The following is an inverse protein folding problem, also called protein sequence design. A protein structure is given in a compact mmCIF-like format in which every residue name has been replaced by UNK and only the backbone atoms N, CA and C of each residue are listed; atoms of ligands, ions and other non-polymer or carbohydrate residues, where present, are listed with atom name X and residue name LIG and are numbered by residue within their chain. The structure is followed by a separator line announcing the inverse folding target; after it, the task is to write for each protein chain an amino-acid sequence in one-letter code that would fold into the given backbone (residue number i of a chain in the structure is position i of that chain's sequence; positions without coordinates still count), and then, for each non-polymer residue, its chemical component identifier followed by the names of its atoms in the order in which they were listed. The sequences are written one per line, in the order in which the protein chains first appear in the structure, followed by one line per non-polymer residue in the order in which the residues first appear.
data_IF_515414723365
#
_entry.id   IF_515414723365
#
_cell.length_a   1.000
_cell.length_b   1.000
_cell.length_c   1.000
_cell.angle_alpha   90.00
_cell.angle_beta   90.00
_cell.angle_gamma   90.00
#
_symmetry.space_group_name_H-M   'P 1'
#
loop_
_entity.id
_entity.type
_entity.pdbx_description
1 polymer ?
#
# COMPACT_ATOMS: atom_id res chain seq x y z
N UNK A 1 0.05 20.26 -5.09
CA UNK A 1 0.57 19.07 -4.89
C UNK A 1 -0.86 18.88 -3.61
N UNK A 2 -1.13 17.37 -3.73
CA UNK A 2 -1.92 17.08 -2.45
C UNK A 2 -1.65 17.40 -0.94
N UNK A 3 -0.49 17.07 -0.23
CA UNK A 3 -0.23 17.19 0.73
C UNK A 3 -0.60 18.62 1.75
N UNK A 4 -0.24 19.56 0.53
CA UNK A 4 -0.40 21.04 1.02
C UNK A 4 -1.42 21.75 0.48
N UNK A 5 -2.36 21.05 -0.17
CA UNK A 5 -3.10 22.16 -0.86
C UNK A 5 -4.61 21.80 -0.24
N UNK A 6 -5.12 22.45 0.18
CA UNK A 6 -6.72 22.33 1.17
C UNK A 6 -7.81 21.39 0.07
N UNK A 7 -8.28 20.94 0.51
CA UNK A 7 -9.56 19.86 -0.32
C UNK A 7 -10.42 20.59 -1.10
N UNK A 8 -10.88 21.87 -0.57
CA UNK A 8 -11.97 22.77 -1.85
C UNK A 8 -11.32 23.00 -2.98
N UNK A 9 -10.12 23.73 -2.73
CA UNK A 9 -8.63 23.98 -3.74
C UNK A 9 -8.84 22.81 -4.56
N UNK A 10 -8.42 21.34 -4.27
CA UNK A 10 -8.29 20.35 -5.28
C UNK A 10 -9.98 20.52 -5.79
N UNK A 11 -11.37 20.50 -5.33
CA UNK A 11 -11.99 20.16 -5.86
C UNK A 11 -12.63 21.14 -6.74
N UNK A 12 -12.12 22.57 -6.72
CA UNK A 12 -12.49 23.81 -7.36
C UNK A 12 -11.64 24.63 -8.02
N UNK A 13 -10.85 23.60 -8.83
CA UNK A 13 -9.43 24.37 -9.64
C UNK A 13 -8.99 24.76 -10.07
N UNK A 14 -10.59 25.28 -10.90
CA UNK A 14 -10.83 26.05 -11.57
C UNK A 14 -10.57 25.71 -12.91
N UNK A 15 -10.66 26.18 -14.29
CA UNK A 15 -11.37 25.32 -15.32
C UNK A 15 -9.92 25.09 -16.60
N UNK A 16 -8.70 25.90 -16.17
CA UNK A 16 -7.32 25.97 -16.19
C UNK A 16 -6.85 24.45 -17.01
N UNK A 17 -6.28 24.06 -17.54
CA UNK A 17 -5.78 23.14 -17.70
C UNK A 17 -4.11 22.95 -17.70
N UNK A 18 -3.46 22.67 -16.68
CA UNK A 18 -2.14 22.75 -16.08
C UNK A 18 -0.98 21.83 -16.36
N UNK A 19 -1.68 20.64 -17.29
CA UNK A 19 -1.02 19.49 -17.68
C UNK A 19 -1.52 18.62 -19.06
N UNK A 20 -0.76 18.29 -20.09
CA UNK A 20 -1.00 17.68 -20.98
C UNK A 20 -1.52 16.11 -20.15
N UNK A 21 -3.10 16.13 -20.40
CA UNK A 21 -3.30 14.47 -20.24
C UNK A 21 -4.42 13.70 -21.53
N UNK A 22 -3.41 13.35 -22.04
CA UNK A 22 -4.22 13.30 -23.51
C UNK A 22 -5.66 12.10 -22.93
N UNK A 23 -6.47 11.98 -23.73
CA UNK A 23 -7.59 10.84 -23.56
C UNK A 23 -7.98 11.26 -22.41
N UNK A 24 -7.59 11.56 -21.33
CA UNK A 24 -8.54 11.86 -20.01
C UNK A 24 -9.60 13.12 -20.47
N UNK A 25 -11.16 13.44 -19.68
CA UNK A 25 -11.70 14.33 -19.81
C UNK A 25 -11.42 15.36 -19.67
N UNK A 26 -12.36 16.43 -20.06
CA UNK A 26 -11.15 17.63 -20.42
C UNK A 26 -11.92 18.61 -18.65
N UNK A 27 -12.95 18.12 -17.96
CA UNK A 27 -12.88 18.52 -16.25
C UNK A 27 -11.54 18.35 -15.40
N UNK A 28 -10.92 17.52 -15.46
CA UNK A 28 -9.46 17.28 -15.17
C UNK A 28 -8.15 18.35 -15.34
N UNK A 29 -8.10 19.18 -14.93
CA UNK A 29 -7.09 20.21 -14.66
C UNK A 29 -5.43 20.02 -14.94
N UNK A 30 -5.23 18.25 -13.86
CA UNK A 30 -4.07 17.87 -14.04
C UNK A 30 -3.83 16.47 -13.10
N UNK A 31 -3.10 15.95 -13.34
CA UNK A 31 -3.41 14.36 -12.96
C UNK A 31 -3.58 14.13 -10.97
N UNK A 32 -3.31 14.81 -10.59
CA UNK A 32 -3.62 14.73 -9.28
C UNK A 32 -5.01 15.24 -8.82
N UNK A 33 -5.49 15.99 -10.05
CA UNK A 33 -7.00 16.45 -9.64
C UNK A 33 -8.13 15.15 -9.97
N UNK A 34 -7.61 14.70 -11.28
CA UNK A 34 -7.95 13.10 -11.63
C UNK A 34 -8.19 12.22 -10.17
N UNK A 35 -7.20 12.12 -10.06
CA UNK A 35 -7.16 10.87 -8.36
C UNK A 35 -7.94 11.52 -7.60
N UNK A 36 -8.08 12.45 -6.98
CA UNK A 36 -8.70 13.41 -5.80
C UNK A 36 -10.00 13.15 -6.16
N UNK A 37 -10.07 13.81 -7.66
CA UNK A 37 -11.91 13.78 -8.10
C UNK A 37 -12.68 12.49 -8.26
N UNK A 38 -11.89 11.48 -8.51
CA UNK A 38 -12.54 10.65 -8.80
C UNK A 38 -12.71 9.81 -7.57
N UNK A 39 -11.98 9.95 -6.67
CA UNK A 39 -11.99 9.21 -5.21
C UNK A 39 -12.66 9.77 -4.34
N UNK A 40 -13.22 10.76 -4.35
CA UNK A 40 -14.22 11.95 -3.96
C UNK A 40 -15.53 11.38 -4.45
N UNK A 41 -15.59 11.38 -5.70
CA UNK A 41 -17.41 10.93 -6.29
C UNK A 41 -17.62 9.74 -5.88
N UNK A 42 -16.66 8.44 -5.88
CA UNK A 42 -16.72 7.29 -5.74
C UNK A 42 -17.13 6.81 -4.22
N UNK A 43 -16.38 7.71 -3.42
CA UNK A 43 -16.08 7.16 -1.69
C UNK A 43 -17.43 7.72 -1.53
N UNK A 44 -16.94 9.54 -1.45
CA UNK A 44 -17.84 10.50 -0.63
C UNK A 44 -18.94 10.66 -1.21
N UNK A 45 -19.37 10.61 -2.80
CA UNK A 45 -20.66 10.87 -2.74
C UNK A 45 -21.24 9.66 -3.33
N UNK A 46 -20.61 8.41 -2.92
CA UNK A 46 -21.17 7.41 -2.66
C UNK A 46 -21.87 7.00 -4.28
N UNK A 47 -21.03 7.77 -5.37
CA UNK A 47 -21.45 7.51 -6.88
C UNK A 47 -20.74 5.95 -7.04
N UNK A 48 -20.64 4.98 -6.52
CA UNK A 48 -19.85 3.61 -7.00
C UNK A 48 -19.88 3.16 -8.51
N UNK A 49 -21.28 3.46 -8.86
CA UNK A 49 -20.90 2.26 -10.27
C UNK A 49 -20.05 3.50 -11.11
N UNK A 50 -19.70 4.77 -10.92
CA UNK A 50 -18.70 5.32 -12.15
C UNK A 50 -17.15 4.57 -11.35
N UNK A 51 -17.08 3.76 -10.74
CA UNK A 51 -16.20 2.44 -10.67
C UNK A 51 -16.03 1.90 -12.91
N UNK A 52 -17.32 1.66 -13.20
CA UNK A 52 -17.63 0.84 -14.05
C UNK A 52 -17.03 2.13 -15.53
N UNK A 53 -17.02 3.38 -15.49
CA UNK A 53 -16.57 4.27 -15.95
C UNK A 53 -14.88 4.83 -15.83
N UNK A 54 -14.39 4.45 -14.39
CA UNK A 54 -13.10 4.69 -14.39
C UNK A 54 -11.78 3.53 -14.39
N UNK A 55 -12.89 2.12 -14.23
CA UNK A 55 -11.67 1.52 -14.40
C UNK A 55 -11.63 0.47 -15.72
N UNK A 56 -10.42 0.18 -16.33
CA UNK A 56 -10.83 -0.55 -17.17
C UNK A 56 -11.42 -1.65 -16.61
N UNK A 57 -12.14 -2.59 -17.81
CA UNK A 57 -13.21 -3.77 -18.14
C UNK A 57 -12.62 -4.94 -17.28
N UNK A 58 -11.01 -4.77 -17.78
CA UNK A 58 -10.21 -5.89 -17.36
C UNK A 58 -9.05 -5.92 -16.29
N UNK A 59 -9.08 -4.27 -15.69
CA UNK A 59 -8.21 -4.12 -14.63
C UNK A 59 -7.34 -4.97 -13.68
N UNK A 60 -6.67 -5.34 -13.89
CA UNK A 60 -5.90 -6.15 -12.00
C UNK A 60 -5.56 -5.18 -11.57
N UNK A 61 -6.39 -5.81 -10.36
CA UNK A 61 -5.69 -5.54 -8.73
C UNK A 61 -4.68 -6.42 -8.18
N UNK A 62 -3.15 -5.92 -7.84
CA UNK A 62 -2.68 -6.57 -6.91
C UNK A 62 -2.89 -6.53 -5.16
N UNK A 63 -3.16 -7.52 -5.05
CA UNK A 63 -3.40 -7.63 -3.44
C UNK A 63 -2.44 -8.63 -2.77
N UNK A 64 -2.44 -8.81 -1.73
CA UNK A 64 -1.39 -9.46 -0.81
C UNK A 64 -2.41 -10.54 -0.84
N UNK A 65 -3.75 -10.52 -0.60
CA UNK A 65 -4.72 -11.16 -0.06
C UNK A 65 -5.05 -12.28 -2.08
N UNK A 66 -4.56 -11.84 -2.44
CA UNK A 66 -4.26 -12.35 -4.46
C UNK A 66 -4.77 -11.68 -5.31
N UNK A 67 -4.51 -11.78 -6.45
CA UNK A 67 -5.20 -10.63 -7.72
C UNK A 67 -6.51 -10.88 -7.86
N UNK A 68 -7.02 -9.92 -8.13
CA UNK A 68 -8.74 -9.60 -8.52
C UNK A 68 -8.87 -8.83 -9.65
N UNK A 69 -9.24 -9.47 -10.65
CA UNK A 69 -9.68 -8.63 -12.02
C UNK A 69 -11.11 -8.30 -12.08
N UNK A 70 -11.18 -6.91 -13.00
CA UNK A 70 -12.07 -6.42 -13.51
C UNK A 70 -12.67 -5.42 -12.55
N UNK A 71 -13.41 -4.45 -13.59
CA UNK A 71 -14.08 -2.95 -12.64
C UNK A 71 -15.47 -3.39 -11.90
N UNK A 72 -16.54 -5.06 -12.00
CA UNK A 72 -17.26 -5.03 -11.39
C UNK A 72 -16.79 -5.78 -9.96
N UNK A 73 -15.68 -6.18 -10.14
CA UNK A 73 -15.16 -6.66 -8.68
C UNK A 73 -14.58 -5.02 -7.76
N UNK A 74 -14.15 -4.23 -8.27
CA UNK A 74 -14.00 -3.03 -7.89
C UNK A 74 -15.39 -2.36 -6.88
N UNK A 75 -16.63 -2.34 -7.89
CA UNK A 75 -17.80 -1.93 -7.50
C UNK A 75 -18.48 -2.99 -6.28
N UNK A 76 -18.30 -4.43 -6.53
CA UNK A 76 -18.71 -5.39 -5.40
C UNK A 76 -17.75 -5.24 -4.01
N UNK A 77 -16.28 -4.69 -4.37
CA UNK A 77 -15.35 -4.75 -3.33
C UNK A 77 -15.77 -3.26 -2.11
N UNK A 78 -15.95 -1.80 -3.28
CA UNK A 78 -16.35 -1.06 -2.71
C UNK A 78 -17.88 -0.81 -1.73
N UNK A 79 -18.60 -1.72 -2.13
CA UNK A 79 -19.96 -1.66 -1.50
C UNK A 79 -19.96 -3.12 -0.43
N UNK A 80 -19.17 -4.09 -0.54
CA UNK A 80 -18.90 -5.20 0.83
C UNK A 80 -18.45 -3.87 1.48
N UNK A 81 -16.92 -2.79 1.84
CA UNK A 81 -16.84 -2.23 2.11
C UNK A 81 -17.52 -1.21 3.36
N UNK A 82 -18.55 -0.52 2.28
CA UNK A 82 -19.50 0.01 2.71
C UNK A 82 -20.42 0.37 3.30
N UNK A 83 -21.35 -1.53 3.29
CA UNK A 83 -22.28 -2.33 3.86
C UNK A 83 -21.03 -2.39 5.67
N UNK A 84 -19.89 -2.65 5.43
CA UNK A 84 -18.95 -2.96 6.56
C UNK A 84 -18.70 -1.43 7.93
N UNK A 85 -18.81 -0.32 6.93
CA UNK A 85 -18.26 0.64 7.33
C UNK A 85 -19.17 1.88 6.42
N UNK A 86 -20.67 2.20 6.87
CA UNK A 86 -21.22 3.07 6.35
C UNK A 86 -21.05 4.31 6.28
N UNK A 87 -19.88 4.76 7.26
CA UNK A 87 -19.89 6.02 7.67
C UNK A 87 -18.38 6.71 7.16
N UNK A 88 -17.46 5.43 6.03
CA UNK A 88 -16.06 5.77 5.74
C UNK A 88 -16.13 6.75 4.73
N UNK A 89 -15.10 7.26 5.72
CA UNK A 89 -14.04 8.46 3.97
C UNK A 89 -12.76 8.60 4.43
N UNK A 90 -12.40 8.90 3.38
CA UNK A 90 -11.07 8.30 2.88
C UNK A 90 -10.85 9.44 2.49
N UNK A 91 -9.53 10.44 3.07
CA UNK A 91 -8.64 11.54 2.58
C UNK A 91 -7.66 11.15 1.85
N UNK A 92 -7.27 11.89 1.25
CA UNK A 92 -5.94 11.42 0.57
C UNK A 92 -5.00 12.45 0.88
N UNK A 93 -4.05 12.05 1.83
CA UNK A 93 -3.19 12.36 2.79
C UNK A 93 -1.87 12.73 1.24
N UNK A 94 -1.33 12.12 0.52
CA UNK A 94 -0.36 12.50 -0.68
C UNK A 94 -1.10 11.77 -1.74
N UNK A 95 -0.27 12.09 -2.85
CA UNK A 95 -0.28 11.43 -4.42
C UNK A 95 0.93 12.23 -5.27
N UNK A 96 1.77 11.17 -4.47
CA UNK A 96 3.38 11.04 -5.58
C UNK A 96 2.77 10.39 -7.10
N UNK A 97 3.49 10.91 -7.99
CA UNK A 97 3.17 10.26 -9.24
C UNK A 97 4.41 10.32 -10.35
N UNK A 98 4.21 9.86 -11.20
CA UNK A 98 4.87 9.75 -12.54
C UNK A 98 4.36 9.68 -13.75
N UNK A 99 5.45 10.07 -14.75
CA UNK A 99 4.57 9.97 -16.12
C UNK A 99 4.94 8.77 -16.68
N UNK A 100 4.83 7.46 -17.16
CA UNK A 100 4.82 6.54 -17.81
C UNK A 100 5.08 6.44 -19.56
N UNK A 101 4.83 7.62 -20.18
CA UNK A 101 5.17 7.89 -21.75
C UNK A 101 3.81 7.17 -21.97
N UNK A 102 3.92 7.86 -23.30
CA UNK A 102 2.52 7.56 -24.16
C UNK A 102 1.24 8.20 -23.70
N UNK A 103 1.36 9.19 -22.55
CA UNK A 103 0.23 9.56 -22.03
C UNK A 103 -0.49 8.46 -20.80
N UNK A 104 0.48 7.81 -20.59
CA UNK A 104 -0.02 6.81 -19.15
C UNK A 104 0.64 7.86 -17.58
N UNK A 105 0.29 7.40 -16.79
CA UNK A 105 0.28 7.94 -15.07
C UNK A 105 0.51 7.11 -14.50
N UNK A 106 1.29 7.12 -13.85
CA UNK A 106 1.21 6.27 -12.15
C UNK A 106 1.17 6.56 -11.09
N UNK A 107 0.43 6.82 -10.41
CA UNK A 107 -0.60 7.82 -9.07
C UNK A 107 -0.13 6.73 -7.73
N UNK A 108 0.29 6.86 -6.90
CA UNK A 108 0.32 6.62 -5.71
C UNK A 108 -0.02 7.32 -4.63
N UNK A 109 -1.45 6.42 -4.15
CA UNK A 109 -2.50 7.71 -3.16
C UNK A 109 -2.09 7.07 -2.09
N UNK A 110 -1.76 8.25 -1.10
CA UNK A 110 -1.63 8.04 0.32
C UNK A 110 -2.88 8.32 1.19
N UNK A 111 -3.40 7.46 1.70
CA UNK A 111 -5.24 7.36 2.07
C UNK A 111 -5.00 7.36 3.39
N UNK A 112 -5.39 8.24 4.46
CA UNK A 112 -6.01 7.75 5.66
C UNK A 112 -7.67 7.23 6.05
N UNK A 113 -7.76 6.17 6.40
CA UNK A 113 -9.34 6.40 6.29
C UNK A 113 -9.95 6.54 7.96
N UNK A 114 -11.16 6.79 7.98
CA UNK A 114 -11.32 7.36 9.03
C UNK A 114 -13.34 6.56 8.99
N UNK A 115 -13.35 5.51 9.96
CA UNK A 115 -15.18 5.11 9.95
C UNK A 115 -15.40 4.20 11.28
N UNK A 116 -16.51 3.53 11.05
CA UNK A 116 -17.32 2.52 12.07
C UNK A 116 -17.98 1.72 11.84
N UNK A 117 -17.30 0.32 12.62
CA UNK A 117 -17.58 -0.82 12.08
C UNK A 117 -19.00 -1.32 12.29
N UNK A 118 -19.74 -0.50 11.81
CA UNK A 118 -21.62 -0.68 12.15
C UNK A 118 -22.07 -2.05 10.70
N UNK A 119 -21.43 -2.94 9.91
CA UNK A 119 -21.76 -4.01 9.43
C UNK A 119 -20.44 -5.47 9.85
N UNK A 120 -20.97 -6.43 9.61
CA UNK A 120 -19.78 -7.57 9.24
C UNK A 120 -18.99 -7.41 8.02
N UNK A 121 -17.68 -7.75 8.68
CA UNK A 121 -16.24 -7.40 6.98
C UNK A 121 -15.99 -8.93 7.50
N UNK A 122 -14.50 -8.83 6.38
CA UNK A 122 -14.06 -10.20 6.03
C UNK A 122 -13.22 -10.75 7.65
N UNK A 123 -12.86 -10.01 8.46
CA UNK A 123 -12.62 -9.62 9.93
C UNK A 123 -13.63 -10.28 11.02
N UNK A 124 -14.54 -10.22 10.63
CA UNK A 124 -15.64 -10.60 11.75
C UNK A 124 -16.74 -10.05 11.66
N UNK A 125 -17.85 -10.35 12.89
CA UNK A 125 -19.13 -9.42 13.15
C UNK A 125 -18.79 -7.81 13.41
N UNK A 126 -19.72 -7.13 13.60
CA UNK A 126 -19.78 -5.48 13.36
C UNK A 126 -19.43 -5.22 15.00
N UNK A 127 -18.62 -4.50 15.18
CA UNK A 127 -17.60 -4.25 16.38
C UNK A 127 -18.23 -2.89 17.29
N UNK A 128 -19.00 -1.88 16.14
CA UNK A 128 -19.31 -0.81 16.51
C UNK A 128 -17.66 0.55 17.29
N UNK A 129 -16.97 -0.02 16.76
CA UNK A 129 -15.59 0.25 16.88
C UNK A 129 -15.50 1.56 16.06
N UNK A 130 -15.11 2.80 16.22
CA UNK A 130 -14.31 3.90 15.41
C UNK A 130 -12.60 3.57 15.00
N UNK A 131 -12.38 3.22 13.44
CA UNK A 131 -10.89 3.27 13.37
C UNK A 131 -10.47 4.22 12.66
N UNK A 132 -9.25 4.12 12.67
CA UNK A 132 -8.63 5.54 11.65
C UNK A 132 -7.25 4.04 10.69
N UNK A 133 -7.21 4.06 9.68
CA UNK A 133 -6.61 3.05 8.94
C UNK A 133 -5.70 3.45 7.68
N UNK A 134 -4.60 3.05 7.37
CA UNK A 134 -3.77 3.64 6.70
C UNK A 134 -3.70 2.63 5.21
N UNK A 135 -4.08 3.32 3.92
CA UNK A 135 -4.03 2.09 2.83
C UNK A 135 -2.91 3.36 1.55
N UNK A 136 -2.66 2.43 0.49
CA UNK A 136 -1.97 3.24 -0.38
C UNK A 136 -2.17 2.46 -1.30
N UNK A 137 -2.72 2.89 -2.49
CA UNK A 137 -3.12 2.73 -3.92
C UNK A 137 -2.04 3.26 -4.99
N UNK A 138 -1.42 2.06 -5.42
CA UNK A 138 -0.97 2.50 -6.91
C UNK A 138 -1.75 2.71 -8.46
N UNK A 139 -2.07 3.08 -8.91
CA UNK A 139 -3.19 2.98 -9.76
C UNK A 139 -2.35 3.75 -11.19
N UNK A 140 -2.33 2.64 -12.04
CA UNK A 140 -1.59 3.04 -13.55
C UNK A 140 -2.83 3.42 -14.82
N UNK A 141 -2.68 4.90 -14.83
CA UNK A 141 -3.75 5.55 -15.35
C UNK A 141 -3.65 5.91 -17.09
N UNK A 142 -4.21 5.55 -17.59
CA UNK A 142 -4.02 5.90 -19.56
C UNK A 142 -5.70 5.75 -19.78
N UNK A 143 -6.08 7.03 -20.55
CA UNK A 143 -7.27 7.15 -21.31
C UNK A 143 -8.69 7.10 -20.55
N UNK A 144 -8.24 8.46 -19.37
CA UNK A 144 -9.14 8.27 -18.52
C UNK A 144 -9.57 7.31 -17.56
N UNK A 145 -8.95 5.95 -17.79
CA UNK A 145 -9.25 4.69 -16.70
C UNK A 145 -7.46 4.51 -16.16
N UNK A 146 -8.24 3.91 -15.02
CA UNK A 146 -7.17 3.06 -13.87
C UNK A 146 -7.21 1.91 -14.51
N UNK A 147 -6.49 1.35 -15.29
CA UNK A 147 -5.85 0.09 -15.92
C UNK A 147 -5.35 -1.24 -15.35
N UNK A 148 -4.67 -0.76 -14.27
CA UNK A 148 -3.93 -1.85 -13.12
C UNK A 148 -3.96 -1.07 -12.10
N UNK A 149 -3.61 -1.47 -10.87
CA UNK A 149 -3.73 -1.11 -9.28
C UNK A 149 -3.29 -1.99 -8.14
N UNK A 150 -2.33 -1.38 -7.85
CA UNK A 150 -1.90 -1.94 -6.60
C UNK A 150 -2.38 -1.50 -4.96
N UNK A 151 -3.12 -2.58 -4.26
CA UNK A 151 -3.46 -1.68 -3.54
C UNK A 151 -3.40 -2.35 -2.02
N UNK A 152 -2.90 -1.58 -1.42
CA UNK A 152 -2.23 -1.73 0.07
C UNK A 152 -2.85 -1.53 1.14
N UNK A 153 -3.27 -2.35 2.37
CA UNK A 153 -3.81 -1.66 3.34
C UNK A 153 -3.20 -2.66 4.22
N UNK A 154 -3.30 -1.15 5.49
CA UNK A 154 -2.79 -1.62 6.76
C UNK A 154 -3.72 -2.71 7.68
N UNK A 155 -4.68 -3.70 7.23
CA UNK A 155 -5.39 -4.51 7.73
C UNK A 155 -4.56 -5.08 9.19
N UNK A 156 -3.67 -4.98 9.63
CA UNK A 156 -3.37 -5.50 11.10
C UNK A 156 -3.40 -4.63 11.90
N UNK A 157 -3.51 -3.02 11.39
CA UNK A 157 -4.31 -1.70 12.43
C UNK A 157 -5.93 -1.61 12.33
N UNK A 158 -6.36 -2.33 11.33
CA UNK A 158 -7.73 -2.62 10.80
C UNK A 158 -8.19 -3.48 12.39
N UNK A 159 -7.72 -4.82 11.69
CA UNK A 159 -8.07 -5.98 12.62
C UNK A 159 -7.55 -5.59 14.47
N UNK A 160 -6.90 -4.94 14.57
CA UNK A 160 -6.44 -4.41 16.59
C UNK A 160 -7.16 -3.70 16.80
N UNK A 161 -7.64 -2.70 16.03
CA UNK A 161 -8.84 -0.98 16.70
C UNK A 161 -10.14 -2.37 16.60
N UNK A 162 -10.30 -2.96 15.72
CA UNK A 162 -12.01 -3.81 15.98
C UNK A 162 -11.79 -4.59 17.16
N UNK A 163 -10.49 -5.11 18.03
CA UNK A 163 -10.50 -6.15 18.85
C UNK A 163 -10.64 -7.47 18.41
N UNK A 164 -10.42 -7.94 17.38
CA UNK A 164 -9.72 -9.25 16.56
C UNK A 164 -8.55 -9.74 16.95
N UNK A 165 -8.08 -10.90 17.16
CA UNK A 165 -6.86 -11.69 17.35
C UNK A 165 -6.60 -11.63 15.93
N UNK A 166 -5.02 -11.20 15.70
CA UNK A 166 -4.21 -11.51 14.60
C UNK A 166 -4.65 -12.61 13.68
N UNK A 167 -3.79 -13.71 14.69
CA UNK A 167 -3.24 -14.61 14.93
C UNK A 167 -5.00 -15.89 13.96
N UNK A 168 -5.69 -15.50 15.28
CA UNK A 168 -7.27 -16.20 14.72
C UNK A 168 -7.76 -16.05 13.59
N UNK A 169 -7.94 -14.48 13.26
CA UNK A 169 -8.45 -13.98 12.02
C UNK A 169 -7.44 -14.96 10.89
N UNK A 170 -5.79 -14.41 10.84
CA UNK A 170 -5.20 -15.18 9.72
C UNK A 170 -5.61 -16.65 9.43
N UNK A 171 -5.85 -17.58 10.71
CA UNK A 171 -6.01 -18.79 10.59
C UNK A 171 -7.37 -18.97 10.20
N UNK A 172 -8.40 -18.98 10.09
CA UNK A 172 -9.77 -18.46 10.08
C UNK A 172 -9.74 -18.22 8.44
N UNK A 173 -8.93 -17.74 8.05
CA UNK A 173 -8.85 -17.08 6.82
C UNK A 173 -8.39 -18.12 5.70
N UNK A 174 -7.03 -18.66 6.26
CA UNK A 174 -6.25 -19.50 5.69
C UNK A 174 -7.40 -21.11 5.72
N UNK A 175 -8.10 -21.06 6.74
CA UNK A 175 -9.12 -22.54 6.93
C UNK A 175 -10.25 -23.01 5.35
N UNK A 176 -10.79 -21.01 5.47
CA UNK A 176 -11.67 -21.10 4.66
C UNK A 176 -11.36 -20.84 3.34
N UNK A 177 -9.62 -20.83 2.71
CA UNK A 177 -9.07 -20.89 1.89
C UNK A 177 -8.99 -22.00 1.26
N UNK A 178 -8.40 -22.95 2.53
CA UNK A 178 -9.02 -24.50 2.39
C UNK A 178 -9.98 -25.03 1.78
N UNK A 179 -11.40 -24.93 2.53
CA UNK A 179 -12.55 -25.50 2.35
C UNK A 179 -12.65 -25.17 0.87
N UNK A 180 -12.20 -24.06 0.40
CA UNK A 180 -12.85 -23.98 -1.04
C UNK A 180 -12.10 -24.31 -1.91
N UNK A 181 -10.74 -25.27 -1.47
CA UNK A 181 -9.58 -25.93 -2.46
C UNK A 181 -8.91 -24.73 -3.17
N UNK A 182 -8.12 -23.47 -2.55
CA UNK A 182 -7.45 -22.68 -2.86
C UNK A 182 -6.60 -22.52 -1.59
N UNK A 183 -5.40 -22.08 -2.11
CA UNK A 183 -3.84 -21.60 -1.52
C UNK A 183 -3.55 -20.35 -1.93
N UNK A 184 -3.80 -19.61 -0.29
CA UNK A 184 -2.60 -18.05 -0.98
C UNK A 184 -0.97 -18.04 -1.44
N UNK A 185 -0.86 -19.26 -0.83
CA UNK A 185 0.30 -19.27 -1.33
C UNK A 185 0.49 -19.34 -3.00
N UNK A 186 0.14 -20.31 -3.33
CA UNK A 186 0.07 -20.44 -4.81
C UNK A 186 -0.69 -19.54 -5.84
N UNK A 187 -1.43 -18.76 -4.87
CA UNK A 187 -1.48 -17.59 -5.56
C UNK A 187 -0.77 -16.68 -6.09
N UNK A 188 -0.04 -16.08 -4.91
CA UNK A 188 1.20 -15.57 -4.42
C UNK A 188 2.31 -16.06 -5.34
N UNK A 189 2.57 -17.18 -5.87
CA UNK A 189 4.00 -18.26 -6.46
C UNK A 189 4.43 -16.93 -7.66
N UNK A 190 3.62 -16.31 -8.15
CA UNK A 190 4.27 -15.49 -9.22
C UNK A 190 4.79 -14.02 -9.12
N UNK A 191 4.13 -13.66 -7.77
CA UNK A 191 4.61 -12.68 -7.36
C UNK A 191 6.08 -13.26 -6.41
N UNK A 192 6.29 -14.22 -5.72
CA UNK A 192 7.16 -14.44 -5.08
C UNK A 192 8.56 -14.74 -5.92
N UNK A 193 7.86 -15.43 -7.08
CA UNK A 193 8.86 -15.73 -8.19
C UNK A 193 9.87 -14.15 -8.41
N UNK A 194 8.83 -13.53 -9.28
CA UNK A 194 9.64 -11.81 -9.70
C UNK A 194 10.36 -11.56 -8.72
N UNK A 195 10.65 -11.45 -7.71
CA UNK A 195 11.52 -10.98 -7.04
C UNK A 195 12.75 -11.01 -7.32
N UNK A 196 12.70 -12.34 -7.60
CA UNK A 196 14.47 -13.10 -7.83
C UNK A 196 14.68 -12.96 -9.34
N UNK A 197 13.97 -12.92 -9.74
CA UNK A 197 13.56 -13.41 -11.23
C UNK A 197 14.03 -11.70 -12.39
N UNK A 198 12.71 -10.87 -11.89
CA UNK A 198 12.80 -9.30 -12.71
C UNK A 198 13.74 -8.33 -11.86
N UNK A 199 14.36 -7.28 -13.04
CA UNK A 199 15.05 -6.47 -12.69
C UNK A 199 14.19 -5.43 -11.71
N UNK A 200 15.27 -4.75 -10.47
CA UNK A 200 14.62 -3.49 -9.95
C UNK A 200 14.37 -2.36 -10.98
N UNK A 201 13.52 -1.18 -10.57
CA UNK A 201 13.15 -0.42 -11.53
C UNK A 201 14.15 0.74 -11.21
N UNK A 202 14.22 1.68 -11.88
CA UNK A 202 16.23 2.23 -11.74
C UNK A 202 15.91 3.56 -11.20
N UNK A 203 16.78 3.81 -10.35
CA UNK A 203 16.55 4.89 -9.27
C UNK A 203 17.49 6.24 -9.67
N UNK A 204 16.88 6.90 -10.44
CA UNK A 204 16.75 8.03 -11.20
C UNK A 204 17.34 9.45 -10.05
N UNK A 205 16.61 9.83 -9.31
CA UNK A 205 16.87 10.97 -8.60
C UNK A 205 17.76 10.70 -7.27
N UNK A 206 18.72 11.96 -6.64
CA UNK A 206 18.96 11.99 -5.11
C UNK A 206 18.19 11.35 -4.19
N UNK A 207 16.80 12.13 -4.45
CA UNK A 207 16.29 11.84 -3.22
C UNK A 207 15.21 10.44 -3.43
N UNK A 208 15.25 9.47 -4.74
CA UNK A 208 15.10 8.27 -4.67
C UNK A 208 15.97 7.54 -4.08
N UNK A 209 17.31 7.74 -4.43
CA UNK A 209 18.20 6.83 -3.42
C UNK A 209 18.46 7.10 -2.87
N UNK A 210 17.97 7.81 -1.62
CA UNK A 210 17.88 7.93 0.08
C UNK A 210 16.80 7.22 0.10
N UNK A 211 15.40 7.06 -0.12
CA UNK A 211 15.04 6.36 -0.20
C UNK A 211 15.04 4.88 0.09
N UNK A 212 15.39 4.59 -1.50
CA UNK A 212 15.78 2.92 -2.11
C UNK A 212 17.17 2.54 -1.22
N UNK A 213 18.37 3.54 -0.92
CA UNK A 213 19.49 3.06 0.09
C UNK A 213 18.68 2.92 1.51
N UNK A 214 17.67 3.48 1.75
CA UNK A 214 16.94 3.32 3.12
C UNK A 214 16.54 1.99 3.39
N UNK A 215 15.52 1.44 2.73
CA UNK A 215 15.00 0.50 2.36
C UNK A 215 15.81 -0.93 1.96
N UNK A 216 16.67 -0.92 0.94
CA UNK A 216 17.83 -1.48 1.32
C UNK A 216 18.95 -2.10 2.07
N UNK A 217 19.35 -1.12 3.33
CA UNK A 217 19.89 -0.80 4.56
C UNK A 217 19.01 -2.13 5.24
N UNK A 218 17.54 -1.87 5.68
CA UNK A 218 16.69 -2.48 5.96
C UNK A 218 16.51 -3.84 6.06
N UNK A 219 16.36 -4.04 4.68
CA UNK A 219 16.03 -5.94 4.35
C UNK A 219 16.53 -6.14 3.42
N UNK A 220 17.66 -5.57 2.14
CA UNK A 220 18.46 -6.70 1.62
C UNK A 220 19.55 -6.57 1.88
N UNK A 221 20.12 -5.38 2.56
CA UNK A 221 21.84 -5.36 3.12
C UNK A 221 21.71 -4.84 4.29
N UNK A 222 21.07 -5.54 5.62
CA UNK A 222 20.86 -4.92 6.94
C UNK A 222 22.51 -4.31 7.00
N UNK A 223 22.04 -2.26 7.75
CA UNK A 223 23.54 -2.10 8.43
C UNK A 223 22.65 -0.95 8.49
N UNK A 224 22.61 -0.56 10.12
CA UNK A 224 22.12 0.13 11.05
C UNK A 224 22.59 1.65 11.03
N UNK A 225 24.20 1.37 10.46
CA UNK A 225 25.21 2.53 10.31
C UNK A 225 24.27 3.34 9.32
N UNK A 226 23.78 2.73 8.15
CA UNK A 226 23.84 2.94 6.88
C UNK A 226 21.97 3.73 7.04
N UNK A 227 21.50 2.95 7.87
CA UNK A 227 19.86 3.56 7.67
C UNK A 227 19.66 4.77 8.90
N UNK A 228 20.60 4.37 9.53
CA UNK A 228 21.12 5.89 10.78
C UNK A 228 21.48 7.12 10.19
N UNK A 229 22.65 7.18 9.15
CA UNK A 229 22.73 8.25 8.29
C UNK A 229 21.79 8.38 7.22
N UNK A 230 20.81 7.88 6.90
CA UNK A 230 19.68 8.13 5.70
C UNK A 230 18.49 8.78 6.43
N UNK A 231 18.96 8.42 7.88
CA UNK A 231 17.73 9.12 8.67
C UNK A 231 17.64 10.07 9.43
N UNK A 232 17.10 11.01 9.48
CA UNK A 232 17.01 12.54 10.23
C UNK A 232 16.57 11.57 11.76
N UNK A 233 17.23 12.31 12.39
CA UNK A 233 16.91 11.64 14.50
C UNK A 233 15.72 11.59 14.90
N UNK A 234 14.53 12.87 14.17
CA UNK A 234 13.08 13.16 14.51
C UNK A 234 12.76 12.30 13.34
N UNK A 235 12.97 11.40 12.87
CA UNK A 235 12.28 10.27 11.70
C UNK A 235 11.21 9.90 12.67
N UNK A 236 9.93 11.09 11.95
CA UNK A 236 8.40 9.86 12.25
C UNK A 236 8.25 9.12 11.12
N UNK A 237 7.97 7.20 11.76
CA UNK A 237 7.81 6.39 10.63
C UNK A 237 6.68 6.18 11.43
N UNK A 238 5.55 5.85 10.40
CA UNK A 238 3.98 5.10 10.43
C UNK A 238 4.40 3.23 9.91
N UNK A 239 4.39 2.81 10.47
CA UNK A 239 4.24 1.26 10.03
C UNK A 239 3.15 0.05 10.49
N UNK A 240 3.21 -0.80 9.56
CA UNK A 240 1.91 -1.75 9.53
C UNK A 240 1.81 -1.97 11.21
N UNK A 241 0.29 -2.27 11.72
CA UNK A 241 -0.47 -2.19 12.90
C UNK A 241 -0.72 -1.10 13.18
N UNK A 242 -0.72 0.17 12.26
CA UNK A 242 -0.83 1.66 13.29
C UNK A 242 0.57 1.99 14.00
N UNK A 243 1.75 1.19 13.88
CA UNK A 243 2.43 1.40 15.14
C UNK A 243 3.13 3.12 14.18
N UNK A 244 3.32 3.82 15.43
CA UNK A 244 4.13 5.24 15.40
C UNK A 244 5.33 4.81 15.89
N UNK A 245 6.46 5.31 15.13
CA UNK A 245 8.10 4.93 15.70
C UNK A 245 8.64 6.64 15.57
N UNK A 246 9.23 6.73 16.51
CA UNK A 246 9.79 8.03 16.75
C UNK A 246 11.27 7.87 16.63
N UNK A 247 12.55 8.10 15.59
CA UNK A 247 14.08 8.13 15.48
C UNK A 247 14.00 6.82 14.75
N UNK A 248 14.93 7.10 14.25
CA UNK A 248 16.47 5.47 13.31
C UNK A 248 16.13 4.27 13.91
N UNK A 249 15.92 4.33 15.44
CA UNK A 249 16.26 3.50 16.50
C UNK A 249 15.58 2.58 16.89
N UNK A 250 14.15 3.40 16.75
CA UNK A 250 13.09 2.71 17.04
C UNK A 250 12.74 1.93 15.69
N UNK A 251 12.46 2.48 14.43
CA UNK A 251 12.57 1.94 13.31
C UNK A 251 13.40 0.89 12.98
N UNK A 252 14.61 0.92 13.69
CA UNK A 252 15.30 -0.20 13.06
C UNK A 252 15.28 -1.18 14.25
N UNK A 253 14.75 -1.18 15.19
CA UNK A 253 13.88 -2.14 16.61
C UNK A 253 13.22 -2.72 15.74
N UNK A 254 12.42 -2.57 15.51
CA UNK A 254 10.42 -2.57 14.92
C UNK A 254 10.90 -3.84 13.58
N UNK A 255 11.87 -3.86 12.90
CA UNK A 255 12.24 -4.54 11.60
C UNK A 255 12.59 -5.60 12.13
N UNK A 256 13.59 -5.90 12.79
CA UNK A 256 14.14 -6.83 13.49
C UNK A 256 13.69 -8.21 13.31
N UNK A 257 12.36 -8.11 14.24
CA UNK A 257 11.10 -9.62 14.32
C UNK A 257 10.58 -9.76 12.64
N UNK A 258 10.83 -8.82 11.63
CA UNK A 258 10.66 -9.29 10.20
C UNK A 258 11.49 -10.07 9.75
N UNK A 259 13.00 -9.69 10.19
CA UNK A 259 14.43 -9.68 9.30
C UNK A 259 15.01 -11.56 9.93
N UNK A 260 13.98 -11.95 11.06
CA UNK A 260 14.10 -12.66 11.95
C UNK A 260 13.34 -13.85 11.59
N UNK A 261 12.21 -13.61 10.98
CA UNK A 261 11.69 -14.30 10.48
C UNK A 261 11.75 -14.66 9.02
N UNK A 262 12.22 -13.62 8.04
CA UNK A 262 12.68 -14.24 6.78
C UNK A 262 14.30 -13.77 6.72
N UNK A 263 15.09 -14.78 7.13
CA UNK A 263 16.77 -14.33 7.13
C UNK A 263 17.17 -14.55 5.62
N UNK A 264 16.43 -15.14 4.95
CA UNK A 264 16.96 -15.73 3.59
C UNK A 264 15.71 -14.01 2.84
N UNK A 265 15.31 -13.65 2.89
CA UNK A 265 14.90 -12.01 1.81
C UNK A 265 15.75 -12.13 1.31
N UNK A 266 14.69 -11.28 -0.32
CA UNK A 266 15.17 -10.57 -1.46
C UNK A 266 14.24 -9.75 -0.93
N UNK A 267 14.72 -8.42 -1.52
CA UNK A 267 14.06 -7.34 -2.17
C UNK A 267 14.02 -6.47 -3.89
N UNK A 268 12.49 -6.45 -3.88
CA UNK A 268 12.67 -6.35 -5.30
C UNK A 268 12.21 -4.10 -4.94
N UNK A 269 12.73 -3.63 -5.99
CA UNK A 269 11.66 -2.18 -6.21
C UNK A 269 11.11 -2.21 -7.65
N UNK A 270 9.57 -2.61 -7.67
CA UNK A 270 8.69 -2.61 -8.54
C UNK A 270 8.32 -1.23 -8.93
N UNK A 271 8.40 0.12 -8.46
CA UNK A 271 8.11 1.08 -8.68
C UNK A 271 8.67 2.69 -8.07
N UNK A 272 8.77 3.67 -8.46
CA UNK A 272 9.74 4.53 -7.54
C UNK A 272 9.13 5.98 -8.36
N UNK A 273 8.25 6.89 -7.80
CA UNK A 273 7.68 8.16 -7.75
C UNK A 273 8.30 9.03 -7.26
N UNK A 274 8.47 10.31 -7.82
CA UNK A 274 9.08 11.47 -7.16
C UNK A 274 8.30 12.35 -7.52
N UNK A 275 7.92 13.87 -6.20
CA UNK A 275 7.49 15.16 -6.49
C UNK A 275 7.81 15.71 -5.56
N UNK A 276 7.97 17.34 -6.27
CA UNK A 276 8.65 18.49 -5.07
C UNK A 276 7.84 18.19 -3.77
N UNK A 277 7.99 18.87 -2.76
CA UNK A 277 7.51 19.42 -1.77
C UNK A 277 8.14 20.72 -1.48
N UNK A 278 7.38 21.09 -0.17
CA UNK A 278 7.69 22.77 0.12
C UNK A 278 9.52 22.82 0.22
N UNK A 279 10.28 23.86 -0.25
CA UNK A 279 11.44 24.39 -0.84
C UNK A 279 11.85 23.37 -1.58
N UNK A 280 13.34 22.84 -0.84
CA UNK A 280 14.12 21.49 -1.57
C UNK A 280 13.63 20.27 -1.24
N UNK A 281 12.57 19.71 -0.32
CA UNK A 281 11.93 18.92 0.29
C UNK A 281 11.30 17.93 -1.38
N UNK A 282 11.58 16.98 -1.36
CA UNK A 282 10.69 15.70 -2.05
C UNK A 282 10.22 14.84 -1.26
N UNK A 283 9.06 14.93 -1.87
CA UNK A 283 8.02 13.15 -1.29
C UNK A 283 8.50 12.24 -2.31
N UNK A 284 9.07 10.57 -1.69
CA UNK A 284 9.17 9.63 -2.68
C UNK A 284 8.11 8.88 -2.41
N UNK A 285 7.37 8.30 -3.16
CA UNK A 285 6.85 6.84 -3.66
C UNK A 285 7.91 5.94 -3.83
N UNK A 286 8.04 4.58 -2.70
CA UNK A 286 8.59 3.48 -3.20
C UNK A 286 7.61 2.10 -3.41
N UNK A 287 6.89 1.64 -4.70
CA UNK A 287 6.59 0.24 -4.48
C UNK A 287 7.46 -0.41 -4.34
N UNK A 288 7.23 -2.24 -3.23
CA UNK A 288 8.49 -2.81 -3.48
C UNK A 288 8.14 -4.15 -3.34
N UNK A 289 9.04 -5.22 -3.18
CA UNK A 289 8.37 -6.37 -2.90
C UNK A 289 9.70 -7.09 -1.81
N UNK A 290 9.45 -8.06 -0.74
CA UNK A 290 9.96 -8.75 -0.36
C UNK A 290 9.94 -10.24 -0.11
N UNK A 291 10.48 -11.02 -0.50
CA UNK A 291 10.42 -12.85 -0.52
C UNK A 291 11.24 -13.58 -0.27
N UNK A 292 10.93 -14.58 0.56
CA UNK A 292 12.08 -15.36 1.27
C UNK A 292 11.44 -16.67 1.86
N UNK A 293 11.77 -17.02 2.59
CA UNK A 293 11.05 -18.77 3.49
C UNK A 293 11.01 -17.94 5.21
N UNK A 294 9.66 -18.22 5.70
CA UNK A 294 9.41 -18.37 7.34
C UNK A 294 10.72 -19.58 7.83
N UNK A 295 11.83 -19.18 8.23
CA UNK A 295 13.29 -19.72 8.49
C UNK A 295 13.58 -19.45 10.03
N UNK A 296 13.37 -18.53 10.38
CA UNK A 296 13.88 -17.84 11.90
C UNK A 296 12.58 -17.74 12.72
N UNK A 297 12.61 -17.57 14.21
CA UNK A 297 11.15 -17.11 14.90
C UNK A 297 11.63 -15.89 15.11
N UNK A 298 10.78 -15.08 14.54
CA UNK A 298 10.57 -13.97 14.69
C UNK A 298 9.17 -13.43 14.77
N UNK A 299 8.27 -12.38 13.85
CA UNK A 299 7.58 -11.63 14.10
C UNK A 299 5.93 -12.37 13.56
N UNK A 300 6.07 -14.11 12.80
CA UNK A 300 5.13 -15.01 12.82
C UNK A 300 5.47 -16.06 13.05
N UNK A 301 5.72 -16.01 14.50
CA UNK A 301 6.24 -17.11 15.72
C UNK A 301 6.86 -17.93 15.28
N UNK A 302 6.83 -19.34 15.07
CA UNK A 302 7.77 -20.62 15.01
C UNK A 302 7.69 -20.84 13.84
N UNK A 303 8.92 -21.07 12.96
CA UNK A 303 9.47 -21.33 11.33
C UNK A 303 8.31 -22.60 10.84
N UNK A 304 7.61 -22.15 9.51
CA UNK A 304 6.89 -23.02 8.84
C UNK A 304 7.84 -23.40 7.43
N UNK A 305 8.65 -22.75 7.32
CA UNK A 305 9.18 -23.02 5.63
C UNK A 305 8.23 -22.64 4.88
N UNK A 306 7.24 -21.74 4.91
CA UNK A 306 6.37 -20.87 3.77
C UNK A 306 7.31 -20.31 3.07
N UNK A 307 7.06 -20.01 1.95
CA UNK A 307 7.22 -18.93 1.01
C UNK A 307 6.45 -17.95 1.28
N UNK A 308 7.13 -16.88 1.60
CA UNK A 308 6.33 -15.69 2.21
C UNK A 308 6.77 -14.40 0.92
N UNK A 309 5.90 -14.12 0.93
CA UNK A 309 5.53 -12.29 -0.27
C UNK A 309 5.14 -11.41 0.75
N UNK A 310 6.14 -10.15 0.25
CA UNK A 310 5.17 -8.99 1.22
C UNK A 310 5.38 -7.83 0.03
N UNK A 311 4.01 -7.85 -0.73
CA UNK A 311 3.78 -5.98 -1.59
C UNK A 311 3.79 -5.30 -0.31
N UNK A 312 4.37 -4.31 -0.42
CA UNK A 312 4.66 -2.69 0.56
C UNK A 312 4.96 -1.37 -0.62
N UNK A 313 3.80 -0.62 0.30
CA UNK A 313 4.59 0.70 -0.47
C UNK A 313 5.01 1.68 1.04
N UNK A 314 5.58 2.44 0.14
CA UNK A 314 6.39 3.30 1.57
C UNK A 314 6.37 4.72 0.84
N UNK A 315 5.79 5.80 1.56
CA UNK A 315 6.28 7.23 1.03
C UNK A 315 7.03 8.04 1.99
N UNK A 316 8.09 8.28 1.64
CA UNK A 316 8.88 9.16 2.40
C UNK A 316 9.35 10.56 1.80
N UNK A 317 8.96 11.77 3.20
CA UNK A 317 9.85 13.17 2.64
C UNK A 317 11.03 12.80 3.06
N UNK A 318 11.85 13.77 2.23
CA UNK A 318 13.19 13.71 2.44
C UNK A 318 13.25 15.28 2.48
N UNK A 319 14.36 15.67 3.42
CA UNK A 319 14.30 17.15 3.99
C UNK A 319 16.42 17.48 4.33
N UNK A 320 16.76 17.79 3.52
CA UNK A 320 18.00 17.98 3.58
C UNK A 320 18.84 16.69 3.66
N UNK A 321 18.56 16.11 2.63
CA UNK A 321 19.45 14.90 2.10
C UNK A 321 19.03 13.50 3.25
N UNK A 322 17.97 13.87 3.94
CA UNK A 322 17.35 12.86 4.91
C UNK A 322 16.21 12.26 5.04
N UNK A 323 15.71 11.09 5.33
CA UNK A 323 14.51 10.87 5.54
C UNK A 323 14.05 11.48 6.78
N UNK A 324 13.06 12.65 6.64
CA UNK A 324 12.24 13.01 7.87
C UNK A 324 11.13 12.42 8.51
N UNK A 325 9.93 12.24 7.43
CA UNK A 325 8.86 11.42 7.49
C UNK A 325 8.65 10.11 6.82
N UNK A 326 7.71 8.96 7.34
CA UNK A 326 7.87 7.73 6.48
C UNK A 326 6.90 7.13 6.97
N UNK A 327 5.77 7.24 5.47
CA UNK A 327 4.47 5.88 6.32
C UNK A 327 4.95 4.47 4.82
N UNK A 328 5.20 3.58 5.61
CA UNK A 328 4.95 2.46 5.31
C UNK A 328 3.67 1.71 5.67
N UNK A 329 3.15 0.58 4.07
CA UNK A 329 1.92 0.15 4.37
C UNK A 329 1.95 -1.19 3.94
N UNK A 330 2.05 -2.66 4.27
CA UNK A 330 1.49 -3.65 4.17
C UNK A 330 0.30 -4.71 4.59
N UNK A 331 0.09 -5.83 4.07
CA UNK A 331 -1.07 -6.64 4.80
C UNK A 331 -0.23 -7.60 5.60
N UNK A 332 -0.30 -6.76 6.94
CA UNK A 332 0.52 -7.77 7.71
C UNK A 332 -0.63 -9.56 8.13
N UNK A 333 -1.56 -9.36 7.85
CA UNK A 333 -2.54 -10.25 8.32
C UNK A 333 -2.71 -11.02 6.88
N UNK A 334 -2.35 -10.60 5.89
CA UNK A 334 -2.21 -11.56 4.87
C UNK A 334 -0.77 -12.42 4.58
N UNK A 335 0.48 -11.61 5.14
CA UNK A 335 1.74 -12.38 5.99
C UNK A 335 1.06 -13.35 6.76
N UNK A 336 0.92 -13.47 7.55
CA UNK A 336 -0.04 -14.42 8.70
C UNK A 336 -0.18 -15.66 7.79
N UNK A 337 -1.36 -14.99 7.38
CA UNK A 337 -2.63 -16.30 6.58
C UNK A 337 -1.68 -17.06 5.38
N UNK A 338 -0.61 -16.49 4.98
CA UNK A 338 0.81 -17.50 4.29
C UNK A 338 1.18 -18.41 5.20
N UNK A 339 1.67 -17.88 5.99
CA UNK A 339 2.25 -18.82 7.88
C UNK A 339 0.98 -20.01 7.46
N UNK A 340 -0.01 -19.47 8.41
CA UNK A 340 -1.10 -20.31 8.48
C UNK A 340 -1.55 -21.32 7.63
N UNK A 341 -1.37 -20.89 5.70
CA UNK A 341 -2.22 -21.88 4.88
C UNK A 341 -0.39 -22.96 4.89
N UNK A 342 0.56 -22.98 5.40
CA UNK A 342 1.31 -24.14 5.23
C UNK A 342 1.23 -24.96 6.70
N UNK A 343 0.85 -24.90 7.56
CA UNK A 343 0.64 -25.40 8.70
C UNK A 343 -0.45 -25.99 7.98
N UNK A 344 -1.33 -26.40 7.09
CA UNK A 344 -2.76 -26.28 6.78
C UNK A 344 -2.21 -27.59 6.10
N UNK A 345 -1.17 -27.58 5.08
CA UNK A 345 -1.14 -28.55 4.09
C UNK A 345 -0.95 -30.70 4.35
N UNK A 346 -1.19 -31.39 3.91
CA UNK A 346 -1.64 -32.25 4.16
C UNK A 346 -0.29 -33.28 4.28
#
# INVERSE_FOLDING_TARGET
MVSVTDIDTMMNPGAERRMDLPGFDPEFVDFPHYIIRITERIWHDREVDLCLKWYAKDCIIHTLAGPIVGAQTVVDNTWATLRAFPDRRLDGDNVVWSQEGEGTFLSSHLITSKMTNLGESDFGPATGQQVLVRTVADCLCRENRVVEEWLVRDNLALVNQLGFDAAQVAKRQAAADRAVGTSLIEKLAPYWSAVFEAPDTPVQTPAARIATELLRARWAQPSEACARKLSDFRLNAWVPGGIFLYGPDQAWQWQQGIRDAIPDAHMRFEHIAEIPYLGDARDVAVRWSLSGHHRGKGRYGNPTGAPLHILAVSHFRIINGRVREEVTVWDDIAVMRQVESAWLQP
#
